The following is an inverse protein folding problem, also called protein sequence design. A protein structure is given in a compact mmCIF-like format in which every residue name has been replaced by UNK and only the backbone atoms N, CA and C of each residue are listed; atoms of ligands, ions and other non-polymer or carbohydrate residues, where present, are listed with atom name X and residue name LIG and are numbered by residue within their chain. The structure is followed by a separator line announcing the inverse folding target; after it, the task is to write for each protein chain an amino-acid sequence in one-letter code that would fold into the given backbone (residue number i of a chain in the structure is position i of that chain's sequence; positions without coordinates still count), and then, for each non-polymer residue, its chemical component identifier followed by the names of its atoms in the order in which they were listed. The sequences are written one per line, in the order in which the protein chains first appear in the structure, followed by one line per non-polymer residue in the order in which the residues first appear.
data_IF_716193365024
#
_entry.id   IF_716193365024
#
_cell.length_a   1.000
_cell.length_b   1.000
_cell.length_c   1.000
_cell.angle_alpha   90.00
_cell.angle_beta   90.00
_cell.angle_gamma   90.00
#
_symmetry.space_group_name_H-M   'P 1'
#
loop_
_entity.id
_entity.type
_entity.pdbx_description
1 polymer ?
#
# COMPACT_ATOMS: atom_id res chain seq x y z
N UNK A 1 13.21 9.64 -25.32
CA UNK A 1 13.30 7.88 -25.95
C UNK A 1 12.30 7.09 -25.00
N UNK A 2 12.44 6.74 -23.35
CA UNK A 2 11.68 6.25 -22.66
C UNK A 2 10.35 7.13 -22.21
N UNK A 3 10.64 8.11 -22.27
CA UNK A 3 9.49 8.64 -22.02
C UNK A 3 8.18 9.00 -23.14
N UNK A 4 8.53 8.42 -24.29
CA UNK A 4 7.61 8.28 -25.11
C UNK A 4 7.06 6.78 -25.53
N UNK A 5 8.02 6.29 -25.25
CA UNK A 5 7.58 4.32 -25.20
C UNK A 5 7.02 4.19 -24.61
N UNK A 6 7.16 5.35 -23.30
CA UNK A 6 5.92 4.83 -21.77
C UNK A 6 4.62 5.33 -22.22
N UNK A 7 4.12 6.44 -23.01
CA UNK A 7 3.38 7.45 -23.24
C UNK A 7 2.26 6.43 -24.18
N UNK A 8 3.79 5.59 -24.94
CA UNK A 8 2.92 5.11 -26.15
C UNK A 8 2.45 3.82 -25.43
N UNK A 9 2.70 2.79 -24.26
CA UNK A 9 2.28 1.88 -23.95
C UNK A 9 1.20 2.06 -22.65
N UNK A 10 1.17 3.15 -22.12
CA UNK A 10 -0.13 3.77 -21.51
C UNK A 10 -1.29 3.66 -22.38
N UNK A 11 -1.31 4.94 -23.52
CA UNK A 11 -2.14 4.98 -24.52
C UNK A 11 -2.67 3.34 -24.76
N UNK A 12 -1.92 2.29 -25.40
CA UNK A 12 -2.46 1.75 -25.47
C UNK A 12 -3.01 0.44 -24.67
N UNK A 13 -2.40 0.71 -22.93
CA UNK A 13 -3.20 0.08 -22.10
C UNK A 13 -4.42 0.78 -22.25
N UNK A 14 -4.54 2.28 -22.39
CA UNK A 14 -5.83 2.77 -22.04
C UNK A 14 -7.04 2.38 -23.18
N UNK A 15 -6.59 1.90 -23.82
CA UNK A 15 -7.34 1.58 -25.46
C UNK A 15 -7.80 0.04 -25.38
N UNK A 16 -7.06 -0.86 -24.72
CA UNK A 16 -7.45 -2.21 -24.46
C UNK A 16 -8.17 -2.28 -23.35
N UNK A 17 -8.08 -1.30 -21.87
CA UNK A 17 -9.18 -0.92 -21.23
C UNK A 17 -10.91 -0.65 -21.48
N UNK A 18 -10.70 0.15 -22.63
CA UNK A 18 -11.59 0.39 -23.31
C UNK A 18 -12.73 -0.31 -23.84
N UNK A 19 -11.63 -0.85 -24.63
CA UNK A 19 -12.41 -2.01 -25.67
C UNK A 19 -12.73 -3.29 -25.34
N UNK A 20 -11.86 -3.65 -24.55
CA UNK A 20 -11.83 -5.49 -23.75
C UNK A 20 -13.17 -5.55 -23.31
N UNK A 21 -13.80 -5.02 -22.14
CA UNK A 21 -15.34 -5.64 -22.24
C UNK A 21 -16.22 -5.93 -23.27
N UNK A 22 -16.37 -5.37 -24.18
CA UNK A 22 -17.37 -5.28 -25.28
C UNK A 22 -17.00 -6.13 -26.45
N UNK A 23 -15.38 -6.47 -26.85
CA UNK A 23 -14.74 -7.14 -27.60
C UNK A 23 -15.04 -8.76 -27.04
N UNK A 24 -15.44 -9.44 -28.45
CA UNK A 24 -15.98 -11.08 -28.50
C UNK A 24 -14.83 -11.68 -29.51
N UNK A 25 -14.98 -12.76 -29.56
CA UNK A 25 -14.18 -13.86 -30.68
C UNK A 25 -12.76 -13.40 -31.04
N UNK A 26 -12.20 -13.05 -32.16
CA UNK A 26 -10.91 -12.81 -32.58
C UNK A 26 -10.92 -11.58 -32.19
N UNK A 27 -11.18 -10.41 -32.14
CA UNK A 27 -11.07 -8.85 -31.47
C UNK A 27 -10.83 -9.09 -29.94
N UNK A 28 -11.34 -10.05 -29.26
CA UNK A 28 -11.06 -9.95 -28.13
C UNK A 28 -9.23 -10.97 -27.39
N UNK A 29 -9.41 -11.59 -28.45
CA UNK A 29 -7.72 -12.66 -28.86
C UNK A 29 -6.70 -11.56 -29.33
N UNK A 30 -6.90 -10.50 -29.81
CA UNK A 30 -5.82 -9.50 -30.44
C UNK A 30 -5.28 -8.85 -29.25
N UNK A 31 -6.90 -7.86 -28.50
CA UNK A 31 -6.47 -7.12 -26.92
C UNK A 31 -6.13 -7.88 -26.31
N UNK A 32 -6.00 -9.18 -25.76
CA UNK A 32 -5.38 -9.31 -25.14
C UNK A 32 -4.22 -10.42 -25.44
N UNK A 33 -3.64 -10.47 -26.66
CA UNK A 33 -2.13 -10.31 -26.99
C UNK A 33 -1.69 -9.32 -27.34
N UNK A 34 -2.16 -8.11 -27.04
CA UNK A 34 -1.44 -6.52 -26.99
C UNK A 34 -1.26 -6.26 -25.63
N UNK A 35 -2.01 -6.78 -24.67
CA UNK A 35 -2.01 -6.53 -23.47
C UNK A 35 -0.76 -7.79 -22.82
N UNK A 36 -0.59 -8.66 -23.69
CA UNK A 36 0.34 -9.68 -23.18
C UNK A 36 1.57 -9.05 -23.48
N UNK A 37 1.57 -8.10 -24.73
CA UNK A 37 3.08 -7.78 -25.48
C UNK A 37 3.23 -6.62 -24.45
N UNK A 38 2.30 -5.69 -23.47
CA UNK A 38 2.56 -4.57 -22.96
C UNK A 38 3.37 -5.36 -21.53
N UNK A 39 2.78 -6.27 -21.28
CA UNK A 39 3.18 -6.43 -20.00
C UNK A 39 4.78 -7.37 -19.87
N UNK A 40 4.98 -7.69 -21.23
CA UNK A 40 6.41 -8.46 -21.61
C UNK A 40 7.28 -7.46 -21.37
N UNK A 41 6.89 -6.18 -22.09
CA UNK A 41 7.59 -4.94 -22.59
C UNK A 41 8.07 -4.39 -20.90
N UNK A 42 7.17 -4.40 -20.01
CA UNK A 42 7.42 -3.80 -18.94
C UNK A 42 8.01 -4.69 -18.17
N UNK A 43 8.02 -6.33 -18.30
CA UNK A 43 9.16 -7.01 -17.42
C UNK A 43 10.64 -6.98 -17.80
N UNK A 44 10.39 -6.83 -19.22
CA UNK A 44 12.09 -6.51 -19.85
C UNK A 44 12.38 -5.00 -19.08
N UNK A 45 11.73 -4.04 -19.56
CA UNK A 45 12.15 -3.02 -19.14
C UNK A 45 13.03 -3.30 -17.45
N UNK A 46 11.76 -4.03 -16.83
CA UNK A 46 12.35 -3.84 -15.07
C UNK A 46 13.46 -4.30 -14.70
N UNK A 47 13.80 -5.38 -15.39
CA UNK A 47 14.77 -6.36 -15.65
C UNK A 47 15.80 -5.53 -16.27
N UNK A 48 16.32 -4.92 -17.26
CA UNK A 48 16.95 -4.11 -17.56
C UNK A 48 17.27 -2.59 -16.66
N UNK A 49 16.19 -2.11 -15.75
CA UNK A 49 16.36 -1.27 -15.16
C UNK A 49 17.09 -1.84 -13.29
N UNK A 50 16.76 -2.86 -13.83
CA UNK A 50 17.60 -3.40 -12.22
C UNK A 50 19.11 -3.93 -12.57
N UNK A 51 19.82 -4.21 -13.62
CA UNK A 51 20.78 -4.84 -14.15
C UNK A 51 21.71 -2.73 -13.91
N UNK A 52 21.10 -2.06 -14.38
CA UNK A 52 21.82 -0.61 -14.83
C UNK A 52 21.63 -0.08 -13.04
N UNK A 53 20.57 -0.32 -12.15
CA UNK A 53 20.77 0.16 -11.06
C UNK A 53 21.71 -0.93 -10.44
N UNK A 54 22.24 -2.40 -10.43
CA UNK A 54 22.96 -3.18 -10.13
C UNK A 54 24.55 -2.51 -10.72
N UNK A 55 24.56 -2.60 -11.62
CA UNK A 55 25.79 -1.41 -12.20
C UNK A 55 26.55 -0.69 -12.14
N UNK A 56 25.52 0.54 -11.81
CA UNK A 56 26.04 1.51 -10.93
C UNK A 56 26.24 1.67 -9.21
N UNK A 57 25.61 0.61 -8.63
CA UNK A 57 26.03 0.41 -7.49
C UNK A 57 27.31 0.04 -7.33
N UNK A 58 28.03 -1.11 -8.19
CA UNK A 58 29.04 -1.25 -8.38
C UNK A 58 30.05 -0.56 -8.76
N UNK A 59 29.36 0.04 -9.58
CA UNK A 59 30.55 1.41 -9.97
C UNK A 59 31.05 2.49 -8.73
N UNK A 60 29.96 2.80 -8.00
CA UNK A 60 30.20 3.94 -7.00
C UNK A 60 30.84 3.28 -5.91
N UNK A 61 31.02 1.87 -5.84
CA UNK A 61 31.88 1.14 -4.71
C UNK A 61 32.92 1.34 -5.43
N UNK A 62 33.68 0.96 -6.47
CA UNK A 62 34.61 1.25 -7.08
C UNK A 62 35.34 2.32 -7.86
N UNK A 63 34.57 3.45 -7.83
CA UNK A 63 34.98 4.46 -8.22
C UNK A 63 35.43 5.20 -6.56
N UNK A 64 34.92 4.71 -5.43
CA UNK A 64 35.26 5.62 -3.95
C UNK A 64 34.94 6.69 -4.06
N UNK A 65 33.14 7.00 -5.32
CA UNK A 65 32.71 8.18 -5.18
C UNK A 65 31.97 8.15 -3.62
N UNK A 66 32.57 8.99 -3.11
CA UNK A 66 31.96 9.61 -1.88
C UNK A 66 31.37 10.78 -2.29
N UNK A 67 29.65 10.64 -2.05
CA UNK A 67 28.98 12.25 -2.63
C UNK A 67 29.88 13.38 -1.61
N UNK A 68 30.42 14.09 -2.63
CA UNK A 68 30.69 15.23 -1.81
C UNK A 68 29.32 15.90 -1.40
N UNK A 69 29.28 16.21 -0.43
CA UNK A 69 27.70 16.29 0.80
C UNK A 69 27.71 17.67 -0.23
N UNK A 70 26.75 18.19 -0.86
CA UNK A 70 25.97 19.17 -0.91
C UNK A 70 26.12 20.03 -0.45
N UNK A 71 27.00 21.52 -0.16
CA UNK A 71 27.28 22.06 1.17
C UNK A 71 25.85 22.03 2.45
N UNK A 72 26.69 21.91 3.34
CA UNK A 72 25.80 21.19 4.77
C UNK A 72 24.53 22.30 4.76
N UNK A 73 23.81 22.44 4.63
CA UNK A 73 22.41 22.79 5.62
C UNK A 73 22.73 21.50 6.83
N UNK A 74 22.91 22.36 8.12
CA UNK A 74 23.70 21.54 9.53
C UNK A 74 22.43 20.78 10.02
N UNK A 75 21.91 19.39 9.34
CA UNK A 75 20.32 18.97 10.14
C UNK A 75 20.79 17.27 9.29
N UNK A 76 21.96 16.58 10.23
CA UNK A 76 21.81 15.26 10.30
C UNK A 76 21.31 14.31 8.92
N UNK A 77 22.53 13.42 8.82
CA UNK A 77 22.23 11.72 8.46
C UNK A 77 22.41 10.95 7.21
N UNK A 78 23.11 10.38 6.80
CA UNK A 78 22.87 9.61 5.47
C UNK A 78 22.12 8.57 5.53
N UNK A 79 21.62 8.26 6.89
CA UNK A 79 20.24 7.33 6.82
C UNK A 79 19.26 7.97 6.39
N UNK A 80 19.17 9.38 6.65
CA UNK A 80 17.25 9.67 6.07
C UNK A 80 17.05 9.68 4.72
N UNK A 81 18.28 9.29 3.80
CA UNK A 81 17.95 9.39 2.47
C UNK A 81 17.06 8.05 2.52
N UNK A 82 17.70 7.21 2.76
CA UNK A 82 17.60 5.55 2.25
C UNK A 82 15.93 5.40 2.86
N UNK A 83 15.54 5.86 4.02
CA UNK A 83 14.29 5.39 4.41
C UNK A 83 13.63 6.57 3.56
N UNK A 84 13.79 7.79 3.34
CA UNK A 84 12.81 8.27 2.25
C UNK A 84 12.87 7.52 0.88
N UNK A 85 13.74 6.51 0.40
CA UNK A 85 13.40 5.65 -0.83
C UNK A 85 12.75 4.69 -0.32
N UNK A 86 13.11 4.00 0.19
CA UNK A 86 12.22 2.98 1.17
C UNK A 86 10.83 3.39 0.97
N UNK A 87 10.26 4.85 1.77
CA UNK A 87 8.81 5.02 1.96
C UNK A 87 8.29 5.28 0.23
N UNK A 88 8.99 6.01 -0.22
CA UNK A 88 8.54 6.25 -2.02
C UNK A 88 8.69 4.73 -2.76
N UNK A 89 9.56 3.99 -2.58
CA UNK A 89 9.41 2.64 -3.08
C UNK A 89 8.02 1.54 -3.14
N UNK A 90 8.00 1.48 -1.32
CA UNK A 90 6.84 1.11 -0.24
C UNK A 90 5.32 1.78 -1.41
N UNK A 91 5.10 3.02 -1.23
CA UNK A 91 4.11 3.61 -1.51
C UNK A 91 4.05 3.42 -3.56
N UNK A 92 5.11 3.11 -3.90
CA UNK A 92 5.33 2.81 -5.70
C UNK A 92 4.38 0.93 -5.66
N UNK A 93 5.26 0.22 -4.93
CA UNK A 93 4.62 -0.90 -4.85
C UNK A 93 3.47 -0.87 -4.29
N UNK A 94 2.87 -0.50 -3.27
CA UNK A 94 1.24 -0.44 -3.05
C UNK A 94 0.29 -0.48 -4.09
N UNK A 95 0.42 1.24 -4.67
CA UNK A 95 0.04 1.71 -6.13
C UNK A 95 -0.23 0.73 -6.88
N UNK A 96 1.08 -0.43 -7.07
CA UNK A 96 0.97 -1.14 -8.07
C UNK A 96 0.21 -2.71 -7.26
N UNK A 97 -0.17 -2.50 -5.91
CA UNK A 97 -0.96 -4.29 -5.46
C UNK A 97 0.39 -4.93 -5.27
N UNK A 98 1.72 -4.85 -5.45
CA UNK A 98 2.73 -5.50 -4.91
C UNK A 98 3.06 -5.55 -3.48
N UNK A 99 1.99 -6.33 -2.39
CA UNK A 99 1.83 -6.12 -1.08
C UNK A 99 2.70 -6.92 -0.57
N UNK A 100 3.44 -8.08 -0.96
CA UNK A 100 4.67 -8.50 0.07
C UNK A 100 5.88 -7.51 -0.56
N UNK A 101 5.91 -6.96 -1.66
CA UNK A 101 7.37 -6.26 -1.54
C UNK A 101 7.09 -4.51 -0.77
N UNK A 102 5.56 -4.41 -0.54
CA UNK A 102 5.50 -3.12 0.15
C UNK A 102 5.55 -3.43 1.79
N UNK A 103 5.64 -4.81 2.03
CA UNK A 103 5.54 -5.16 3.75
C UNK A 103 7.16 -5.16 3.80
N UNK A 104 8.05 -5.50 3.01
CA UNK A 104 9.42 -5.76 2.68
C UNK A 104 9.95 -3.92 2.40
N UNK A 105 9.91 -3.06 2.64
CA UNK A 105 10.31 -1.50 2.21
C UNK A 105 9.47 -1.03 3.06
N UNK A 106 8.01 -1.04 4.03
CA UNK A 106 7.64 -0.48 5.22
C UNK A 106 8.25 -1.09 6.17
N UNK A 107 8.68 -2.45 6.40
CA UNK A 107 9.47 -2.61 7.64
C UNK A 107 10.54 -2.39 7.88
N UNK A 108 11.44 -1.88 6.93
CA UNK A 108 12.81 -1.26 6.92
C UNK A 108 12.40 0.14 7.55
N UNK A 109 12.03 0.92 7.39
CA UNK A 109 10.88 2.10 7.56
C UNK A 109 10.64 2.06 9.04
N UNK A 110 9.99 1.25 9.34
CA UNK A 110 9.47 1.22 10.59
C UNK A 110 10.48 0.56 11.90
N UNK A 111 11.63 -0.30 10.99
CA UNK A 111 12.63 -0.64 12.37
C UNK A 111 13.25 0.94 12.52
N UNK A 112 13.51 1.49 11.84
CA UNK A 112 14.25 3.18 12.42
C UNK A 112 13.01 4.29 13.03
N UNK A 113 12.34 4.02 12.20
CA UNK A 113 10.98 4.40 12.66
C UNK A 113 9.62 4.11 13.40
N UNK A 114 10.23 3.44 14.50
CA UNK A 114 8.82 2.53 14.83
C UNK A 114 7.74 3.51 14.97
N UNK A 115 7.17 4.85 15.22
CA UNK A 115 6.04 5.54 15.15
C UNK A 115 5.85 6.34 14.34
N UNK A 116 6.39 5.89 12.92
CA UNK A 116 5.81 6.21 11.49
C UNK A 116 4.63 5.54 11.00
N UNK A 117 3.58 6.75 11.53
CA UNK A 117 2.27 6.01 11.25
C UNK A 117 1.67 6.20 10.15
N UNK A 118 2.26 6.78 8.87
CA UNK A 118 2.02 5.91 7.50
C UNK A 118 2.14 4.66 6.90
N UNK A 119 4.16 4.66 7.30
CA UNK A 119 4.44 3.20 7.17
C UNK A 119 3.69 2.29 7.90
N UNK A 120 3.77 2.11 8.95
CA UNK A 120 2.48 1.13 9.92
C UNK A 120 1.05 1.18 9.15
N UNK A 121 0.38 2.14 8.57
CA UNK A 121 -0.98 2.11 8.20
C UNK A 121 -0.61 1.29 6.57
N UNK A 122 0.56 1.51 5.62
CA UNK A 122 0.74 0.84 4.43
C UNK A 122 0.97 -0.45 4.52
N UNK A 123 1.91 -0.92 6.02
CA UNK A 123 1.75 -2.17 6.36
C UNK A 123 0.69 -3.30 6.84
N UNK A 124 -0.40 -2.64 7.88
CA UNK A 124 -1.55 -3.12 8.15
C UNK A 124 -2.67 -3.37 6.93
N UNK A 125 -2.32 -2.30 6.00
CA UNK A 125 -2.84 -2.32 4.90
C UNK A 125 -2.50 -3.54 3.46
N UNK A 126 -1.47 -3.29 3.79
CA UNK A 126 -0.73 -5.14 2.64
C UNK A 126 -0.77 -6.01 3.10
N UNK A 127 -1.11 -6.42 4.67
CA UNK A 127 -1.31 -7.33 5.13
C UNK A 127 -2.70 -7.70 5.48
N UNK A 128 -3.63 -6.91 5.61
CA UNK A 128 -5.08 -6.90 5.15
C UNK A 128 -5.65 -7.77 3.89
N UNK A 129 -4.01 -7.01 2.88
CA UNK A 129 -4.72 -7.30 1.15
C UNK A 129 -4.20 -9.10 1.07
N UNK A 130 -3.09 -9.09 2.17
CA UNK A 130 -2.41 -10.80 2.45
C UNK A 130 -3.46 -12.06 2.93
N UNK A 131 -3.97 -11.40 3.84
CA UNK A 131 -5.17 -12.30 4.53
C UNK A 131 -4.88 -11.82 5.97
N UNK A 132 -3.48 -11.97 6.40
CA UNK A 132 -2.81 -12.14 7.43
C UNK A 132 -3.17 -10.85 8.22
N UNK A 133 -4.51 -11.04 8.63
CA UNK A 133 -5.32 -10.14 10.08
C UNK A 133 -4.48 -10.12 10.84
N UNK A 134 -3.83 -11.10 11.63
CA UNK A 134 -2.67 -11.24 12.92
C UNK A 134 -1.64 -10.01 12.89
N UNK A 135 -1.17 -10.03 12.06
CA UNK A 135 -0.13 -8.67 11.57
C UNK A 135 -0.73 -7.33 11.19
N UNK A 136 -1.44 -7.40 10.49
CA UNK A 136 -2.18 -5.88 10.06
C UNK A 136 -2.42 -5.58 11.60
N UNK A 137 -3.60 -6.32 12.71
CA UNK A 137 -4.04 -5.77 13.93
C UNK A 137 -3.01 -5.04 14.62
N UNK A 138 -1.67 -6.08 14.47
CA UNK A 138 -0.22 -5.46 15.17
C UNK A 138 0.03 -3.76 15.32
N UNK A 139 0.15 -3.89 14.18
CA UNK A 139 0.09 -2.54 13.80
C UNK A 139 -0.68 -1.34 13.41
N UNK A 140 -2.04 -1.71 13.21
CA UNK A 140 -3.31 -0.51 13.71
C UNK A 140 -3.24 -0.39 15.24
N UNK A 141 -2.99 -1.23 16.07
CA UNK A 141 -3.20 -0.83 17.39
C UNK A 141 -2.04 -0.37 18.11
N UNK A 142 -0.95 -0.43 17.47
CA UNK A 142 0.16 0.32 17.60
C UNK A 142 -0.44 1.82 17.50
N UNK A 143 -0.79 1.98 16.54
CA UNK A 143 -1.29 3.74 15.74
C UNK A 143 -2.53 4.06 16.95
N UNK A 144 -2.95 3.10 17.44
CA UNK A 144 -3.72 3.76 18.28
C UNK A 144 -3.72 5.08 19.10
N UNK A 145 -2.91 4.62 20.17
CA UNK A 145 -2.22 5.80 21.26
C UNK A 145 -1.68 7.12 20.30
N UNK A 146 -1.11 6.67 19.40
CA UNK A 146 -0.36 7.83 18.88
C UNK A 146 -1.19 8.71 17.86
N UNK A 147 -2.57 8.20 17.81
CA UNK A 147 -2.96 9.11 16.14
C UNK A 147 -3.84 10.27 17.60
N UNK A 148 -3.71 11.51 16.63
CA UNK A 148 -4.55 12.29 17.62
C UNK A 148 -5.72 12.81 16.66
N UNK A 149 -5.60 12.67 15.23
CA UNK A 149 -7.10 12.97 14.58
C UNK A 149 -7.96 11.93 14.93
N UNK A 150 -9.19 12.77 15.50
CA UNK A 150 -10.45 11.93 15.97
C UNK A 150 -11.13 10.73 14.91
N UNK A 151 -10.56 11.72 13.74
CA UNK A 151 -11.77 10.59 12.08
C UNK A 151 -10.67 9.66 12.12
N UNK A 152 -9.46 9.96 11.73
CA UNK A 152 -8.25 8.49 11.75
C UNK A 152 -8.60 7.32 12.28
N UNK A 153 -8.61 7.82 14.21
CA UNK A 153 -9.05 7.09 15.41
C UNK A 153 -10.25 6.12 14.72
N UNK A 154 -11.25 6.70 14.60
CA UNK A 154 -12.48 6.07 14.37
C UNK A 154 -12.49 5.12 13.43
N UNK A 155 -11.82 5.55 12.15
CA UNK A 155 -11.14 4.52 11.17
C UNK A 155 -10.28 2.95 11.51
N UNK A 156 -9.83 3.32 12.33
CA UNK A 156 -8.45 2.53 12.81
C UNK A 156 -9.07 1.48 13.93
N UNK A 157 -10.36 1.83 14.64
CA UNK A 157 -11.41 0.98 15.55
C UNK A 157 -11.93 0.23 14.56
N UNK A 158 -12.70 0.87 13.88
CA UNK A 158 -13.51 -0.10 12.72
C UNK A 158 -12.61 -0.93 12.06
N UNK A 159 -11.54 -0.61 11.24
CA UNK A 159 -10.13 -1.56 10.87
C UNK A 159 -10.50 -2.71 11.79
N UNK A 160 -9.95 -2.57 13.24
CA UNK A 160 -9.40 -3.47 14.46
C UNK A 160 -10.80 -4.23 14.46
N UNK A 161 -12.28 -3.89 14.61
CA UNK A 161 -13.18 -4.23 14.44
C UNK A 161 -13.97 -5.40 13.80
N UNK A 162 -13.37 -4.63 12.44
CA UNK A 162 -13.17 -5.67 11.38
C UNK A 162 -12.46 -7.35 11.76
N UNK A 163 -11.25 -7.01 11.67
CA UNK A 163 -10.48 -8.13 11.94
C UNK A 163 -11.29 -8.86 13.29
N UNK A 164 -11.58 -8.19 14.10
CA UNK A 164 -11.97 -9.63 15.46
C UNK A 164 -13.12 -9.86 14.90
N UNK A 165 -14.14 -9.28 14.05
CA UNK A 165 -15.60 -10.00 13.88
C UNK A 165 -15.27 -11.09 12.43
N UNK A 166 -14.02 -11.17 11.51
CA UNK A 166 -13.67 -11.62 10.58
C UNK A 166 -12.97 -13.30 11.67
N UNK A 167 -12.54 -12.70 12.79
CA UNK A 167 -12.11 -14.00 13.75
C UNK A 167 -13.45 -14.42 14.52
N UNK A 168 -14.11 -14.26 14.81
CA UNK A 168 -15.54 -14.14 15.09
C UNK A 168 -15.74 -14.23 16.76
N UNK A 169 -14.50 -13.11 16.87
CA UNK A 169 -14.30 -12.34 18.16
C UNK A 169 -15.72 -11.41 18.18
N UNK A 170 -16.91 -11.40 18.56
CA UNK A 170 -18.22 -10.59 17.77
C UNK A 170 -18.10 -9.60 19.52
N UNK A 171 -18.15 -10.30 20.10
CA UNK A 171 -18.48 -9.21 21.70
C UNK A 171 -17.51 -8.19 21.43
N UNK A 172 -15.74 -7.92 20.96
CA UNK A 172 -14.84 -7.47 21.30
C UNK A 172 -15.12 -6.25 19.66
N UNK A 173 -15.64 -7.00 19.05
CA UNK A 173 -15.59 -6.18 17.34
C UNK A 173 -17.13 -5.44 17.59
N UNK A 174 -18.26 -5.28 18.74
CA UNK A 174 -19.13 -4.74 19.15
C UNK A 174 -18.55 -3.56 19.81
N UNK A 175 -17.75 -3.79 21.20
CA UNK A 175 -16.83 -2.12 21.51
C UNK A 175 -16.55 -1.76 20.91
N UNK A 176 -15.31 -2.34 19.72
CA UNK A 176 -14.83 -1.58 18.79
C UNK A 176 -15.20 -0.28 17.54
N UNK A 177 -16.36 -1.35 17.54
CA UNK A 177 -17.46 -0.34 16.45
C UNK A 177 -17.46 0.51 17.06
N UNK A 178 -18.41 0.62 18.43
CA UNK A 178 -18.87 1.44 19.54
C UNK A 178 -17.98 2.57 19.67
N UNK A 179 -16.44 2.33 19.88
CA UNK A 179 -15.32 3.10 20.33
C UNK A 179 -15.61 3.96 18.46
N UNK A 180 -15.10 2.83 17.35
CA UNK A 180 -15.25 4.14 16.28
C UNK A 180 -16.34 4.85 16.24
N UNK A 181 -17.63 4.24 16.15
CA UNK A 181 -18.45 5.84 16.63
C UNK A 181 -18.77 6.72 17.48
N UNK A 182 -18.04 6.30 18.67
CA UNK A 182 -17.95 7.49 19.62
C UNK A 182 -16.94 8.59 19.28
N UNK A 183 -15.64 8.38 18.33
CA UNK A 183 -14.66 9.25 17.80
C UNK A 183 -15.41 10.34 16.81
N UNK A 184 -15.97 9.47 15.94
CA UNK A 184 -16.94 9.96 14.42
C UNK A 184 -18.15 9.36 14.78
N UNK A 185 -19.60 9.59 14.77
CA UNK A 185 -20.76 9.36 14.60
C UNK A 185 -21.50 9.25 13.38
N UNK A 186 -20.70 9.83 12.39
CA UNK A 186 -21.15 10.13 11.21
C UNK A 186 -20.47 8.97 10.20
N UNK A 187 -19.41 8.40 10.70
CA UNK A 187 -18.83 7.19 10.00
C UNK A 187 -19.94 6.12 9.65
N UNK A 188 -20.05 6.01 8.17
CA UNK A 188 -21.34 4.61 8.35
C UNK A 188 -20.81 3.06 8.03
N UNK A 189 -19.48 3.13 8.23
CA UNK A 189 -19.20 1.58 8.38
C UNK A 189 -19.58 0.86 9.50
N UNK A 190 -19.17 1.65 10.84
CA UNK A 190 -19.67 0.98 12.57
C UNK A 190 -20.96 0.58 12.01
N UNK A 191 -21.84 1.27 11.84
CA UNK A 191 -23.18 0.55 12.15
C UNK A 191 -23.64 -0.73 10.96
N UNK A 192 -23.17 -1.14 10.07
CA UNK A 192 -23.35 -1.71 8.94
C UNK A 192 -22.40 -2.88 9.68
N UNK A 193 -21.47 -2.91 10.12
CA UNK A 193 -20.28 -4.02 10.42
C UNK A 193 -21.38 -4.35 11.98
N UNK A 194 -22.18 -3.69 13.23
CA UNK A 194 -22.59 -4.04 14.31
C UNK A 194 -23.64 -4.87 13.79
N UNK A 195 -24.44 -5.03 12.23
CA UNK A 195 -25.72 -5.78 11.70
C UNK A 195 -24.93 -7.03 11.50
N UNK A 196 -23.89 -6.60 10.87
CA UNK A 196 -22.70 -8.04 10.56
C UNK A 196 -23.02 -9.27 11.93
N UNK A 197 -22.44 -8.94 12.98
CA UNK A 197 -22.05 -8.98 13.98
C UNK A 197 -23.30 -9.85 15.09
N UNK A 198 -24.22 -8.89 14.51
CA UNK A 198 -25.84 -9.60 15.34
C UNK A 198 -26.08 -10.17 14.48
N UNK A 199 -26.33 -10.44 12.58
CA UNK A 199 -26.77 -11.84 12.50
C UNK A 199 -25.67 -12.60 12.08
N UNK A 200 -24.11 -12.96 12.40
CA UNK A 200 -23.23 -13.91 12.46
C UNK A 200 -22.93 -13.86 11.05
N UNK A 201 -23.24 -13.42 9.57
CA UNK A 201 -23.01 -13.73 8.61
C UNK A 201 -23.26 -11.91 7.96
N UNK A 202 -22.21 -11.79 6.70
CA UNK A 202 -22.64 -10.78 6.00
C UNK A 202 -21.39 -10.53 5.24
N UNK A 203 -21.02 -8.79 4.97
CA UNK A 203 -19.56 -8.42 4.56
C UNK A 203 -19.43 -7.39 5.27
N UNK A 204 -18.19 -7.49 6.21
CA UNK A 204 -17.22 -6.49 7.03
C UNK A 204 -17.06 -5.80 5.89
N UNK A 205 -17.19 -4.06 6.57
CA UNK A 205 -16.89 -2.51 5.75
C UNK A 205 -15.78 -2.54 6.31
N UNK A 206 -14.37 -2.27 6.21
CA UNK A 206 -13.41 -1.78 6.64
C UNK A 206 -12.98 -0.25 6.42
N UNK A 207 -13.72 0.47 5.45
CA UNK A 207 -13.58 1.50 4.73
C UNK A 207 -12.66 1.60 3.86
N UNK A 208 -12.85 2.34 2.61
CA UNK A 208 -12.00 1.73 1.41
C UNK A 208 -11.05 2.82 1.36
N UNK A 209 -10.79 3.64 2.20
CA UNK A 209 -9.49 4.95 2.02
C UNK A 209 -8.39 5.35 3.11
N UNK A 210 -8.22 4.38 3.84
CA UNK A 210 -7.38 4.45 5.10
C UNK A 210 -6.10 5.12 4.77
N UNK A 211 -5.46 4.97 3.87
CA UNK A 211 -4.19 5.32 3.27
C UNK A 211 -4.18 6.67 2.80
N UNK A 212 -5.89 7.02 2.06
CA UNK A 212 -5.82 8.59 1.66
C UNK A 212 -6.23 9.27 3.16
N UNK A 213 -6.13 9.09 4.14
CA UNK A 213 -6.37 10.06 5.34
C UNK A 213 -5.37 10.44 6.16
N UNK A 214 -3.55 9.97 5.46
CA UNK A 214 -2.87 10.15 5.58
C UNK A 214 -2.47 11.65 5.29
#
# INVERSE_FOLDING_TARGET
MFQQMFAEMNEMLSDIARQLPEAQGVRRHELLSKYRMLRKMSDEALDEWLAFAEALSLFRQKVELTEVPEPETPLSGEDSGIEMENFARGQGYYKLLMFPKCIEQFSVVISRYPNNLAARLYLAMSHLHQGEAPAARVHLEHMLPLVQSRKLKAHLYNAVGCIAASGRRFDEAKELFGLALKYDPALPEPDANLEVCRRGRGELQFGFQLVSLL
#
